data_IF_487223480077
#
_entry.id   IF_487223480077
#
_cell.length_a   1.000
_cell.length_b   1.000
_cell.length_c   1.000
_cell.angle_alpha   90.00
_cell.angle_beta   90.00
_cell.angle_gamma   90.00
#
_symmetry.space_group_name_H-M   'P 1'
#
loop_
_entity.id
_entity.type
_entity.pdbx_description
1 polymer ?
#
# COMPACT_ATOMS: atom_id res chain seq x y z
N UNK A 1 -19.69 -10.77 -21.66
CA UNK A 1 -18.68 -10.90 -21.42
C UNK A 1 -18.37 -12.23 -20.95
N UNK A 2 -17.45 -12.68 -21.48
CA UNK A 2 -16.94 -14.06 -21.47
C UNK A 2 -16.75 -14.34 -19.74
N UNK A 3 -17.18 -15.47 -18.94
CA UNK A 3 -17.66 -15.65 -17.55
C UNK A 3 -15.75 -15.76 -17.10
N UNK A 4 -15.75 -16.70 -17.63
CA UNK A 4 -13.63 -16.65 -17.86
C UNK A 4 -13.04 -16.06 -17.82
N UNK A 5 -13.01 -14.52 -18.57
CA UNK A 5 -12.59 -13.71 -18.01
C UNK A 5 -12.54 -12.77 -17.25
N UNK A 6 -14.18 -12.72 -17.04
CA UNK A 6 -14.51 -12.33 -15.43
C UNK A 6 -13.93 -13.18 -14.39
N UNK A 7 -13.54 -14.10 -13.84
CA UNK A 7 -13.21 -14.29 -13.51
C UNK A 7 -11.26 -14.64 -13.60
N UNK A 8 -10.57 -14.47 -14.48
CA UNK A 8 -9.41 -13.94 -14.25
C UNK A 8 -9.40 -12.60 -14.47
N UNK A 9 -10.11 -11.65 -14.58
CA UNK A 9 -9.37 -10.36 -13.84
C UNK A 9 -10.01 -10.27 -12.26
N UNK A 10 -10.44 -10.64 -12.26
CA UNK A 10 -11.25 -10.65 -10.34
C UNK A 10 -9.66 -11.81 -9.55
N UNK A 11 -9.44 -12.61 -10.15
CA UNK A 11 -8.22 -13.56 -9.54
C UNK A 11 -7.15 -12.32 -9.74
N UNK A 12 -6.59 -11.76 -10.60
CA UNK A 12 -5.42 -10.45 -10.91
C UNK A 12 -5.71 -9.69 -9.86
N UNK A 13 -6.69 -9.46 -10.25
CA UNK A 13 -6.98 -8.14 -8.68
C UNK A 13 -6.91 -8.63 -7.33
N UNK A 14 -7.39 -9.63 -7.46
CA UNK A 14 -7.12 -10.38 -5.81
C UNK A 14 -5.42 -10.29 -5.24
N UNK A 15 -4.86 -10.76 -6.54
CA UNK A 15 -3.65 -11.36 -6.58
C UNK A 15 -2.63 -10.45 -6.44
N UNK A 16 -2.67 -9.40 -7.52
CA UNK A 16 -1.95 -8.25 -7.30
C UNK A 16 -1.91 -7.54 -5.86
N UNK A 17 -3.71 -6.96 -5.35
CA UNK A 17 -3.83 -6.58 -4.18
C UNK A 17 -3.46 -6.94 -3.35
N UNK A 18 -3.85 -8.45 -2.87
CA UNK A 18 -3.19 -9.04 -1.74
C UNK A 18 -1.43 -9.26 -1.48
N UNK A 19 -0.69 -9.41 -2.56
CA UNK A 19 0.67 -9.02 -2.42
C UNK A 19 1.31 -7.63 -2.08
N UNK A 20 0.46 -6.63 -2.65
CA UNK A 20 0.75 -5.09 -2.22
C UNK A 20 0.22 -5.24 -1.13
N UNK A 21 -0.89 -5.70 0.09
CA UNK A 21 -0.93 -5.62 0.93
C UNK A 21 -0.32 -6.72 2.22
N UNK A 22 -0.10 -7.49 1.67
CA UNK A 22 1.24 -8.65 2.40
C UNK A 22 2.75 -7.78 2.46
N UNK A 23 2.95 -7.59 1.45
CA UNK A 23 4.46 -6.41 1.46
C UNK A 23 4.34 -5.54 2.64
N UNK A 24 3.29 -4.65 1.85
CA UNK A 24 3.44 -3.45 3.01
C UNK A 24 3.14 -3.99 4.56
N UNK A 25 2.08 -5.19 4.95
CA UNK A 25 1.84 -5.61 6.16
C UNK A 25 3.63 -6.21 6.52
N UNK A 26 4.52 -6.93 5.91
CA UNK A 26 4.95 -7.64 6.42
C UNK A 26 6.67 -6.35 6.87
N UNK A 27 6.63 -5.34 6.41
CA UNK A 27 6.93 -3.86 6.15
C UNK A 27 6.69 -3.56 7.83
N UNK A 28 5.28 -3.47 8.32
CA UNK A 28 4.82 -2.61 9.17
C UNK A 28 4.99 -3.36 10.60
N UNK A 29 5.07 -4.86 10.85
CA UNK A 29 4.91 -6.06 11.36
C UNK A 29 6.26 -6.34 11.59
N UNK A 30 7.03 -6.86 10.85
CA UNK A 30 8.82 -7.30 10.88
C UNK A 30 9.68 -6.70 10.65
N UNK A 31 9.42 -5.68 9.33
CA UNK A 31 10.89 -5.19 9.18
C UNK A 31 11.03 -4.06 10.74
N UNK A 32 10.20 -2.90 10.69
CA UNK A 32 10.03 -1.57 10.96
C UNK A 32 10.83 -1.91 12.32
N UNK A 33 9.76 -2.66 13.38
CA UNK A 33 9.86 -3.09 14.66
C UNK A 33 11.60 -3.68 14.56
N UNK A 34 12.08 -4.29 13.97
CA UNK A 34 13.37 -4.42 14.00
C UNK A 34 14.61 -3.30 13.66
N UNK A 35 14.38 -2.96 12.75
CA UNK A 35 15.32 -1.86 11.80
C UNK A 35 15.07 -0.97 13.65
N UNK A 36 14.12 -0.64 14.16
CA UNK A 36 14.06 0.57 15.21
C UNK A 36 14.70 0.10 16.58
N UNK A 37 15.56 -1.20 16.61
CA UNK A 37 16.30 -1.58 17.31
C UNK A 37 17.83 -1.50 16.80
N UNK A 38 18.27 -1.24 15.73
CA UNK A 38 19.57 -0.60 15.23
C UNK A 38 20.37 0.35 16.11
N UNK A 39 21.50 0.61 15.59
CA UNK A 39 22.17 1.71 16.10
C UNK A 39 22.12 2.72 14.81
N UNK A 40 21.74 4.08 15.37
CA UNK A 40 20.86 5.10 14.69
C UNK A 40 21.74 5.30 13.30
N UNK A 41 22.79 4.83 12.98
CA UNK A 41 23.64 5.48 11.09
C UNK A 41 22.95 4.05 10.82
N UNK A 42 23.03 2.71 11.21
CA UNK A 42 22.68 1.48 10.58
C UNK A 42 21.20 1.29 10.35
N UNK A 43 20.38 1.96 11.00
CA UNK A 43 19.09 2.26 11.11
C UNK A 43 18.44 2.78 9.38
N UNK A 44 19.48 4.30 9.71
CA UNK A 44 18.78 5.46 8.82
C UNK A 44 19.29 4.46 7.37
N UNK A 45 20.30 3.77 7.24
CA UNK A 45 21.07 2.88 5.88
C UNK A 45 19.65 2.34 5.57
N UNK A 46 19.39 1.25 6.47
CA UNK A 46 18.46 0.61 6.22
C UNK A 46 17.05 1.03 5.56
N UNK A 47 16.78 2.06 6.79
CA UNK A 47 15.27 2.57 5.79
C UNK A 47 15.25 3.01 4.61
N UNK A 48 16.76 4.26 4.41
CA UNK A 48 17.30 4.79 2.96
C UNK A 48 17.09 3.66 1.81
N UNK A 49 17.72 2.42 1.91
CA UNK A 49 17.59 1.21 1.10
C UNK A 49 16.20 0.85 0.76
N UNK A 50 15.13 0.42 1.54
CA UNK A 50 13.72 0.46 1.65
C UNK A 50 13.06 1.83 0.85
N UNK A 51 13.23 2.37 1.10
CA UNK A 51 12.91 3.68 0.66
C UNK A 51 12.79 3.95 -1.07
N UNK A 52 14.19 3.78 -1.34
CA UNK A 52 14.97 4.28 -2.62
C UNK A 52 13.92 2.93 -3.74
N UNK A 53 13.36 1.65 -3.30
CA UNK A 53 13.37 0.60 -3.43
C UNK A 53 11.65 0.65 -3.55
N UNK A 54 11.09 0.52 -2.52
CA UNK A 54 9.79 1.00 -2.85
C UNK A 54 9.47 1.80 -3.62
N UNK A 55 10.37 3.71 -3.26
CA UNK A 55 9.56 4.72 -4.23
C UNK A 55 9.91 4.49 -5.24
N UNK A 56 10.32 3.50 -6.01
CA UNK A 56 10.61 3.17 -7.45
C UNK A 56 8.79 2.28 -7.59
N UNK A 57 9.00 1.04 -7.31
CA UNK A 57 8.62 0.09 -7.60
C UNK A 57 6.71 0.30 -6.72
N UNK A 58 6.42 0.78 -5.89
CA UNK A 58 5.33 0.85 -5.28
C UNK A 58 4.40 1.85 -5.90
N UNK A 59 4.46 2.92 -6.53
CA UNK A 59 3.90 3.94 -7.20
C UNK A 59 3.10 3.03 -8.58
N UNK A 60 4.08 2.75 -8.87
CA UNK A 60 2.98 1.10 -9.90
C UNK A 60 2.20 0.53 -10.00
N UNK A 61 2.92 0.12 -8.24
CA UNK A 61 1.61 -1.49 -7.88
C UNK A 61 0.60 -1.06 -7.29
N UNK A 62 0.89 0.22 -6.49
CA UNK A 62 -0.62 1.06 -6.05
C UNK A 62 -1.40 1.03 -7.77
N UNK A 63 -0.77 2.17 -8.44
CA UNK A 63 -1.59 1.81 -9.59
C UNK A 63 -2.14 1.11 -10.73
N UNK A 64 -1.68 0.36 -10.74
CA UNK A 64 -2.24 -1.14 -11.08
C UNK A 64 -3.21 -1.98 -10.09
N UNK A 65 -3.04 -1.77 -8.60
CA UNK A 65 -4.12 -2.74 -7.86
C UNK A 65 -5.18 -1.87 -7.81
N UNK A 66 -5.21 0.01 -8.01
CA UNK A 66 -6.39 0.72 -8.33
C UNK A 66 -7.29 0.68 -9.55
N UNK A 67 -6.59 0.15 -10.70
CA UNK A 67 -6.75 0.33 -12.12
C UNK A 67 -7.85 -1.05 -12.42
N UNK A 68 -7.28 -2.35 -11.79
CA UNK A 68 -7.40 -3.45 -11.53
C UNK A 68 -8.62 -3.57 -10.57
N UNK A 69 -8.80 -2.75 -9.95
CA UNK A 69 -10.02 -3.18 -8.55
C UNK A 69 -11.11 -1.69 -9.68
N UNK A 70 -10.89 -0.79 -10.02
CA UNK A 70 -11.73 -0.11 -11.03
C UNK A 70 -12.41 -1.16 -12.55
N UNK A 71 -11.61 -1.90 -12.74
CA UNK A 71 -12.25 -2.89 -13.56
C UNK A 71 -13.29 -3.62 -13.77
N UNK A 72 -12.77 -4.61 -11.83
CA UNK A 72 -13.39 -5.41 -11.80
C UNK A 72 -14.92 -4.37 -10.83
N UNK A 73 -15.02 -3.57 -10.29
CA UNK A 73 -16.63 -2.19 -9.77
C UNK A 73 -16.83 -1.91 -11.05
N UNK A 74 -16.60 -1.80 -12.38
CA UNK A 74 -17.30 -1.70 -13.52
C UNK A 74 -17.87 -2.89 -14.43
N UNK A 75 -16.77 -4.14 -14.54
CA UNK A 75 -17.42 -5.45 -14.56
C UNK A 75 -19.06 -5.45 -13.42
N UNK A 76 -18.31 -5.64 -12.24
CA UNK A 76 -19.51 -5.70 -11.27
C UNK A 76 -21.24 -5.21 -11.67
N UNK A 77 -21.32 -3.91 -11.58
CA UNK A 77 -21.76 -2.59 -12.25
C UNK A 77 -22.66 -3.58 -13.62
N UNK A 78 -22.17 -3.72 -14.76
CA UNK A 78 -22.62 -4.03 -15.85
C UNK A 78 -23.41 -5.01 -15.98
N UNK A 79 -22.75 -6.06 -15.23
CA UNK A 79 -23.26 -7.71 -15.06
C UNK A 79 -24.38 -7.62 -14.18
N UNK A 80 -24.42 -6.80 -13.17
CA UNK A 80 -25.42 -6.36 -12.06
C UNK A 80 -25.44 -7.71 -11.49
N UNK A 81 -24.33 -8.48 -11.20
CA UNK A 81 -23.59 -9.49 -10.30
C UNK A 81 -22.77 -8.88 -9.32
N UNK A 82 -23.56 -9.68 -7.95
CA UNK A 82 -23.12 -9.08 -6.80
C UNK A 82 -23.17 -7.65 -6.08
N UNK A 83 -22.64 -7.19 -5.14
CA UNK A 83 -23.22 -6.40 -4.24
C UNK A 83 -21.82 -5.20 -4.98
N UNK A 84 -21.91 -4.60 -6.12
CA UNK A 84 -20.96 -4.02 -7.05
C UNK A 84 -20.82 -2.46 -5.77
N UNK A 85 -21.13 -2.29 -5.29
CA UNK A 85 -20.94 -1.37 -4.16
C UNK A 85 -19.43 -1.92 -2.90
N UNK A 86 -19.60 -3.22 -2.93
CA UNK A 86 -17.72 -3.67 -2.61
C UNK A 86 -17.13 -3.46 -3.07
N UNK A 87 -17.42 -3.86 -4.49
CA UNK A 87 -15.76 -3.32 -5.39
C UNK A 87 -15.73 -1.72 -5.40
N UNK A 88 -16.98 -0.94 -5.42
CA UNK A 88 -16.99 0.15 -5.26
C UNK A 88 -16.05 1.20 -4.11
N UNK A 89 -16.37 0.56 -2.87
CA UNK A 89 -15.81 1.11 -1.55
C UNK A 89 -14.18 0.82 -1.83
N UNK A 90 -14.06 -0.65 -2.26
CA UNK A 90 -12.64 -1.21 -2.41
C UNK A 90 -11.28 -0.31 -3.63
N UNK A 91 -12.37 0.28 -4.70
CA UNK A 91 -11.71 1.43 -5.39
C UNK A 91 -11.45 2.95 -4.43
N UNK A 92 -12.27 3.07 -4.10
CA UNK A 92 -12.13 4.20 -3.30
C UNK A 92 -11.13 4.42 -2.05
N UNK A 93 -11.39 3.14 -1.69
CA UNK A 93 -10.25 3.06 -0.63
C UNK A 93 -8.80 3.10 -1.34
N UNK A 94 -8.76 2.07 -2.10
CA UNK A 94 -7.42 2.18 -2.88
C UNK A 94 -6.84 3.34 -3.64
N UNK A 95 -7.68 3.98 -4.12
CA UNK A 95 -7.47 5.89 -4.31
C UNK A 95 -7.43 6.45 -3.34
N UNK A 96 -8.19 6.58 -2.50
CA UNK A 96 -7.78 7.32 -1.07
C UNK A 96 -6.97 7.46 -0.58
N UNK A 97 -6.62 6.23 -0.31
CA UNK A 97 -4.85 5.11 0.17
C UNK A 97 -3.82 5.72 -0.33
N UNK A 98 -3.86 6.01 -1.51
CA UNK A 98 -3.20 6.05 -3.23
C UNK A 98 -2.63 7.43 -2.81
N UNK A 99 -3.59 8.73 -1.98
CA UNK A 99 -3.52 10.47 -2.06
C UNK A 99 -2.78 10.33 -0.94
N UNK A 100 -3.39 9.33 -0.21
CA UNK A 100 -3.20 9.80 1.00
C UNK A 100 -1.45 9.50 1.38
N UNK A 101 -1.03 8.55 0.82
CA UNK A 101 0.32 7.89 0.48
C UNK A 101 1.93 9.08 0.06
N UNK A 102 0.65 9.66 -1.19
CA UNK A 102 1.61 10.89 -1.59
C UNK A 102 1.80 12.14 -0.49
N UNK A 103 0.79 12.55 -0.43
CA UNK A 103 0.09 13.62 0.80
C UNK A 103 1.44 13.18 2.29
N UNK A 104 1.64 12.32 2.86
CA UNK A 104 1.71 12.40 4.28
C UNK A 104 2.70 11.40 4.25
N UNK A 105 3.41 10.04 4.01
CA UNK A 105 4.42 9.63 4.03
C UNK A 105 5.63 9.66 2.76
N UNK A 106 5.20 10.29 2.14
CA UNK A 106 6.25 10.12 0.58
C UNK A 106 7.04 10.98 1.13
N UNK A 107 6.47 12.56 1.71
CA UNK A 107 7.09 13.75 1.82
C UNK A 107 8.46 13.35 3.29
N UNK A 108 8.39 12.66 3.95
CA UNK A 108 9.17 11.80 5.38
C UNK A 108 10.34 11.34 3.88
N UNK A 109 9.69 9.78 3.19
CA UNK A 109 10.71 9.32 2.99
C UNK A 109 11.80 10.03 1.89
N UNK A 110 11.21 11.29 1.15
CA UNK A 110 12.17 12.40 0.92
C UNK A 110 12.65 13.03 1.24
N UNK A 111 12.61 12.77 2.54
CA UNK A 111 13.62 13.49 3.36
C UNK A 111 14.73 12.71 3.55
N UNK A 112 13.84 11.61 4.63
CA UNK A 112 14.91 10.61 4.57
C UNK A 112 16.29 9.95 3.94
N UNK A 113 16.27 9.81 2.28
CA UNK A 113 16.62 9.34 1.60
C UNK A 113 18.45 10.50 1.56
N UNK A 114 17.82 11.80 2.06
CA UNK A 114 18.68 12.80 1.66
C UNK A 114 19.87 12.80 3.10
N UNK A 115 19.48 12.05 4.12
CA UNK A 115 19.93 12.44 5.12
C UNK A 115 21.30 11.58 5.21
N UNK A 116 22.55 12.39 6.42
CA UNK A 116 23.55 11.79 5.98
C UNK A 116 23.72 11.18 7.41
N UNK A 117 24.31 10.05 7.62
CA UNK A 117 23.85 8.77 8.39
C UNK A 117 24.61 9.17 9.57
N UNK A 118 26.27 9.78 8.98
CA UNK A 118 27.05 10.78 10.28
C UNK A 118 26.97 11.91 10.87
N UNK A 119 25.81 12.36 10.42
CA UNK A 119 25.15 13.40 10.91
C UNK A 119 23.28 14.13 10.29
N UNK A 120 22.51 13.29 11.39
CA UNK A 120 21.17 12.60 11.74
C UNK A 120 20.86 14.01 11.77
N UNK A 121 19.26 14.58 11.60
CA UNK A 121 18.87 16.11 11.89
C UNK A 121 18.07 15.54 13.34
N UNK A 122 18.18 16.82 14.06
CA UNK A 122 17.85 16.61 15.61
C UNK A 122 16.33 16.07 15.98
N UNK A 123 15.87 16.07 14.98
CA UNK A 123 14.07 15.79 14.96
C UNK A 123 14.19 14.14 14.24
N UNK A 124 14.67 13.58 13.65
CA UNK A 124 15.12 12.46 12.65
C UNK A 124 13.80 11.11 13.27
N UNK A 125 14.28 11.21 14.99
CA UNK A 125 13.64 9.70 15.18
C UNK A 125 11.99 10.05 15.23
N UNK A 126 11.67 11.50 15.50
CA UNK A 126 10.05 11.43 15.28
C UNK A 126 9.29 11.90 14.17
N UNK A 127 10.10 12.14 13.07
CA UNK A 127 9.94 11.91 11.61
C UNK A 127 10.14 10.74 11.54
N UNK A 128 10.68 9.72 11.64
CA UNK A 128 10.72 7.93 11.60
C UNK A 128 9.38 7.18 12.22
N UNK A 129 9.18 8.21 13.58
CA UNK A 129 7.79 7.75 14.35
C UNK A 129 6.89 7.71 13.84
N UNK A 130 6.44 9.05 13.01
CA UNK A 130 5.16 9.56 12.74
C UNK A 130 5.01 8.34 11.00
N UNK A 131 5.93 8.71 10.49
CA UNK A 131 6.01 7.49 9.17
C UNK A 131 5.51 6.32 9.54
N UNK A 132 5.88 5.39 10.45
CA UNK A 132 5.96 4.79 11.12
C UNK A 132 4.06 3.80 11.38
N UNK A 133 3.66 5.10 12.16
CA UNK A 133 2.41 5.26 12.37
C UNK A 133 1.30 5.99 11.39
N UNK A 134 2.12 6.71 10.46
CA UNK A 134 1.33 6.67 8.94
C UNK A 134 0.96 5.70 8.20
N UNK A 135 2.40 4.91 8.02
CA UNK A 135 2.37 3.73 7.44
C UNK A 135 1.25 2.43 7.82
N UNK A 136 1.74 2.47 9.81
CA UNK A 136 0.44 1.37 10.22
C UNK A 136 -1.10 1.85 9.99
N UNK A 137 -1.64 3.03 10.01
CA UNK A 137 -2.60 3.49 9.47
C UNK A 137 -3.05 3.24 7.95
N UNK A 138 -2.21 3.08 6.72
CA UNK A 138 -2.31 2.87 5.71
C UNK A 138 -2.23 1.81 5.31
N UNK A 139 -1.62 0.11 6.28
CA UNK A 139 -1.58 -0.86 6.22
C UNK A 139 -2.87 -1.35 6.80
N UNK A 140 -3.46 -0.72 7.92
CA UNK A 140 -4.89 -1.21 8.02
C UNK A 140 -6.26 -0.64 7.08
N UNK A 141 -6.13 -0.02 6.53
CA UNK A 141 -7.15 0.83 5.24
C UNK A 141 -6.66 0.54 3.98
N UNK A 142 -5.24 -0.90 3.85
CA UNK A 142 -5.44 -1.50 2.61
C UNK A 142 -5.54 -3.27 3.32
N UNK A 143 -5.66 -3.69 4.42
CA UNK A 143 -6.40 -4.62 4.49
C UNK A 143 -7.95 -4.52 4.34
N UNK A 144 -8.63 -3.42 5.18
CA UNK A 144 -9.84 -3.48 4.58
C UNK A 144 -10.46 -3.06 3.12
N UNK A 145 -9.58 -2.58 2.32
CA UNK A 145 -10.07 -2.63 0.63
C UNK A 145 -9.79 -3.70 0.25
N UNK A 146 -8.88 -4.69 1.24
CA UNK A 146 -8.35 -6.12 0.02
C UNK A 146 -9.57 -6.77 0.55
N UNK A 147 -10.44 -7.19 1.40
CA UNK A 147 -11.41 -7.81 2.03
C UNK A 147 -12.57 -7.03 1.67
N UNK A 148 -12.64 -6.36 1.28
CA UNK A 148 -14.21 -5.34 0.01
C UNK A 148 -14.21 -5.92 -0.88
N UNK A 149 -12.96 -6.02 -1.38
CA UNK A 149 -12.57 -6.61 -3.18
C UNK A 149 -13.02 -8.11 -2.79
N UNK A 150 -12.24 -8.77 -2.03
CA UNK A 150 -12.54 -10.41 -1.76
C UNK A 150 -14.29 -10.44 -1.84
N UNK A 151 -14.54 -9.99 -0.56
CA UNK A 151 -16.11 -9.93 -0.68
C UNK A 151 -16.73 -9.89 -1.81
N UNK A 152 -16.23 -8.98 -2.77
CA UNK A 152 -16.81 -8.31 -4.31
C UNK A 152 -16.79 -9.65 -5.08
N UNK A 153 -15.77 -10.20 -5.05
CA UNK A 153 -15.99 -11.47 -5.62
C UNK A 153 -16.39 -12.68 -5.49
N UNK A 154 -17.02 -12.87 -3.90
CA UNK A 154 -17.17 -14.10 -3.85
C UNK A 154 -18.85 -13.86 -3.62
N UNK A 155 -19.00 -12.96 -3.16
CA UNK A 155 -20.84 -12.69 -3.02
C UNK A 155 -21.57 -12.32 -4.01
#
# INVERSE_FOLDING_TARGET
MNPDIIHALEVAAIVVAGTLTGSETAVAVFFHPRISRLEDAVHVRAVQALAKVFGTVMPFWYALTFLLALAVTFVAHTTRSTPWWLALASTVLFALISVYSVLLPVPINNQVVRWQPDSLPANWRDLRRRWDLLHAIRVVFLVIALILLVASCVY
#
